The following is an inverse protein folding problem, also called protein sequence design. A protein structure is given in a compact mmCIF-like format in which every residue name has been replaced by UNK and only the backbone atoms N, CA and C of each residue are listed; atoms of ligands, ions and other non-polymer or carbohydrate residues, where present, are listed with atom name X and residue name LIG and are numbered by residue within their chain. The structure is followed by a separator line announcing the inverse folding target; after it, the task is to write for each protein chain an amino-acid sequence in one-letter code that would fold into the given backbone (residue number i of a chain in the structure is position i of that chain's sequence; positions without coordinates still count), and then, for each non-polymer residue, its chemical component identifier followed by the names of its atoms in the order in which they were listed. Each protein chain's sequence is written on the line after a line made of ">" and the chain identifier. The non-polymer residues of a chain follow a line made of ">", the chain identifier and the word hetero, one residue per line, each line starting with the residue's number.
data_IF_478890236159
#
_entry.id   IF_478890236159
#
_cell.length_a   1.000
_cell.length_b   1.000
_cell.length_c   1.000
_cell.angle_alpha   90.00
_cell.angle_beta   90.00
_cell.angle_gamma   90.00
#
_symmetry.space_group_name_H-M   'P 1'
#
loop_
_entity.id
_entity.type
_entity.pdbx_description
1 polymer ?
#
# COMPACT_ATOMS: atom_id res chain seq x y z
N UNK A 1 12.10 -53.34 -0.90
CA UNK A 1 11.39 -52.70 0.31
C UNK A 1 10.74 -51.38 -0.77
N UNK A 2 9.74 -50.83 -0.11
CA UNK A 2 9.19 -50.06 0.81
C UNK A 2 7.71 -50.37 1.57
N UNK A 3 8.02 -50.42 2.62
CA UNK A 3 6.68 -50.88 3.61
C UNK A 3 5.88 -49.66 3.23
N UNK A 4 4.63 -49.64 2.84
CA UNK A 4 3.72 -48.65 3.24
C UNK A 4 3.49 -47.64 4.61
N UNK A 5 3.95 -47.17 5.23
CA UNK A 5 3.75 -46.81 6.64
C UNK A 5 2.61 -45.54 6.47
N UNK A 6 1.24 -45.80 6.78
CA UNK A 6 0.20 -45.24 7.01
C UNK A 6 -0.28 -45.10 8.79
N UNK A 7 -0.11 -43.90 8.88
CA UNK A 7 -0.52 -43.62 9.76
C UNK A 7 -2.73 -43.41 10.08
N UNK A 8 -2.92 -43.78 11.02
CA UNK A 8 -4.60 -43.69 10.99
C UNK A 8 -5.12 -42.62 11.90
N UNK A 9 -4.73 -41.48 11.06
CA UNK A 9 -5.64 -39.96 12.05
C UNK A 9 -6.96 -40.32 12.68
N UNK A 10 -6.95 -41.05 13.57
CA UNK A 10 -7.95 -41.24 14.91
C UNK A 10 -8.56 -39.76 14.97
N UNK A 11 -10.21 -39.51 15.46
CA UNK A 11 -10.84 -38.16 15.70
C UNK A 11 -10.77 -38.48 17.11
N UNK A 12 -10.94 -37.35 17.62
CA UNK A 12 -11.32 -36.97 19.25
C UNK A 12 -13.35 -37.12 19.16
N UNK A 13 -13.46 -37.70 20.45
CA UNK A 13 -14.45 -37.90 20.63
C UNK A 13 -14.84 -37.14 22.02
N UNK A 14 -15.99 -36.58 22.43
CA UNK A 14 -16.80 -36.38 24.21
C UNK A 14 -17.22 -36.72 24.41
N UNK A 15 -17.68 -37.51 25.12
CA UNK A 15 -18.57 -37.88 25.68
C UNK A 15 -19.44 -37.29 26.60
N UNK A 16 -20.86 -37.12 25.95
CA UNK A 16 -22.37 -36.82 26.63
C UNK A 16 -23.49 -37.59 26.95
N UNK A 17 -23.66 -37.94 28.01
CA UNK A 17 -24.77 -38.87 28.50
C UNK A 17 -24.23 -40.23 28.07
N UNK A 18 -25.22 -41.07 27.27
CA UNK A 18 -25.32 -42.22 26.83
C UNK A 18 -24.84 -42.64 25.11
N UNK A 19 -24.32 -41.23 24.76
CA UNK A 19 -23.55 -40.96 23.09
C UNK A 19 -21.99 -40.29 23.02
N UNK A 20 -21.80 -40.40 21.97
CA UNK A 20 -20.34 -39.99 21.98
C UNK A 20 -20.18 -38.67 20.63
N UNK A 21 -19.90 -37.47 20.96
CA UNK A 21 -19.79 -36.38 20.11
C UNK A 21 -18.39 -36.28 19.19
N UNK A 22 -18.69 -36.64 18.18
CA UNK A 22 -17.30 -36.88 17.14
C UNK A 22 -16.54 -35.46 17.07
N UNK A 23 -15.56 -35.20 17.97
CA UNK A 23 -14.72 -33.34 17.76
C UNK A 23 -14.01 -33.49 16.50
N UNK A 24 -13.68 -32.29 15.84
CA UNK A 24 -12.87 -32.36 14.29
C UNK A 24 -11.66 -32.13 15.02
N UNK A 25 -10.85 -33.04 13.96
CA UNK A 25 -9.48 -32.14 14.40
C UNK A 25 -9.09 -31.22 13.74
N UNK A 26 -8.01 -31.00 14.70
CA UNK A 26 -7.10 -29.56 14.16
C UNK A 26 -7.06 -28.98 12.73
N UNK A 27 -6.65 -30.12 12.02
CA UNK A 27 -6.25 -30.22 10.92
C UNK A 27 -6.99 -29.45 9.85
N UNK A 28 -8.17 -29.31 9.93
CA UNK A 28 -8.99 -28.73 9.01
C UNK A 28 -9.92 -27.21 9.33
N UNK A 29 -8.63 -26.32 8.98
CA UNK A 29 -9.01 -24.56 9.09
C UNK A 29 -10.08 -24.35 8.12
N UNK A 30 -10.39 -25.47 7.80
CA UNK A 30 -11.31 -25.51 6.35
C UNK A 30 -13.04 -25.65 6.71
N UNK A 31 -13.17 -26.31 8.25
CA UNK A 31 -14.17 -25.88 8.72
C UNK A 31 -14.93 -25.38 10.14
N UNK A 32 -14.12 -24.05 9.30
CA UNK A 32 -14.92 -22.76 10.29
C UNK A 32 -15.05 -22.15 8.81
N UNK A 33 -16.67 -21.95 9.22
CA UNK A 33 -17.26 -21.18 8.93
C UNK A 33 -17.79 -19.81 9.00
N UNK A 34 -17.72 -18.54 8.31
CA UNK A 34 -17.98 -17.28 8.56
C UNK A 34 -19.59 -17.09 8.56
N UNK A 35 -20.31 -16.68 9.43
CA UNK A 35 -22.09 -16.71 9.66
C UNK A 35 -22.45 -16.34 8.29
N UNK A 36 -21.66 -15.99 6.81
CA UNK A 36 -22.05 -15.90 5.80
C UNK A 36 -21.97 -17.32 5.07
N UNK A 37 -21.03 -18.34 5.69
CA UNK A 37 -20.78 -19.65 4.93
C UNK A 37 -19.79 -19.36 4.28
N UNK A 38 -18.97 -18.40 4.10
CA UNK A 38 -17.30 -18.87 3.52
C UNK A 38 -16.88 -19.57 4.50
N UNK A 39 -15.51 -19.83 3.96
CA UNK A 39 -14.57 -20.46 5.07
C UNK A 39 -13.75 -19.58 5.61
N UNK A 40 -13.38 -19.43 6.46
CA UNK A 40 -12.05 -18.37 6.75
C UNK A 40 -10.95 -18.58 6.04
N UNK A 41 -10.69 -18.97 5.54
CA UNK A 41 -9.38 -19.63 4.25
C UNK A 41 -9.61 -18.84 3.27
N UNK A 42 -11.12 -18.37 2.67
CA UNK A 42 -11.10 -17.81 1.66
C UNK A 42 -11.31 -16.45 1.98
N UNK A 43 -12.04 -15.96 3.64
CA UNK A 43 -11.76 -14.64 4.08
C UNK A 43 -10.63 -14.19 4.10
N UNK A 44 -9.49 -14.94 4.30
CA UNK A 44 -8.25 -14.76 4.61
C UNK A 44 -7.47 -14.31 3.32
N UNK A 45 -7.73 -15.34 2.08
CA UNK A 45 -7.47 -14.88 0.39
C UNK A 45 -7.86 -13.58 0.26
N UNK A 46 -9.08 -13.88 0.41
CA UNK A 46 -9.80 -12.10 0.04
C UNK A 46 -9.39 -10.88 0.60
N UNK A 47 -9.09 -11.21 1.85
CA UNK A 47 -8.29 -9.90 2.33
C UNK A 47 -7.25 -9.79 2.05
N UNK A 48 -5.75 -10.99 1.78
CA UNK A 48 -4.95 -10.83 1.45
C UNK A 48 -4.67 -10.62 0.15
N UNK A 49 -5.59 -10.73 -1.11
CA UNK A 49 -5.86 -9.94 -1.93
C UNK A 49 -6.01 -8.32 -1.86
N UNK A 50 -6.73 -8.08 -1.35
CA UNK A 50 -7.06 -6.40 -1.30
C UNK A 50 -6.07 -5.47 -0.16
N UNK A 51 -5.97 -6.16 0.78
CA UNK A 51 -4.62 -5.80 0.81
C UNK A 51 -3.17 -5.77 0.60
N UNK A 52 -1.95 -4.64 -0.23
CA UNK A 52 -1.25 -4.77 -0.94
C UNK A 52 -0.22 -4.47 -0.47
N UNK A 53 1.29 -4.95 -0.03
CA UNK A 53 2.12 -3.68 0.14
C UNK A 53 3.22 -4.92 -0.82
N UNK A 54 3.48 -3.07 -1.22
CA UNK A 54 4.69 -3.22 -2.78
C UNK A 54 5.29 -2.45 -2.77
N UNK A 55 7.12 -3.27 -2.74
CA UNK A 55 8.21 -2.08 -3.37
C UNK A 55 8.60 -1.93 -4.54
N UNK A 56 8.55 -0.59 -4.73
CA UNK A 56 8.27 -0.21 -6.39
C UNK A 56 10.16 -0.42 -7.35
N UNK A 57 10.77 0.21 -5.80
CA UNK A 57 12.14 0.28 -6.06
C UNK A 57 13.00 0.80 -5.30
N UNK A 58 14.16 0.99 -4.99
CA UNK A 58 14.84 0.69 -3.65
C UNK A 58 14.41 2.22 -2.66
N UNK A 59 13.90 3.05 -3.61
CA UNK A 59 13.32 4.86 -2.97
C UNK A 59 11.83 4.80 -2.57
N UNK A 60 11.00 3.45 -3.15
CA UNK A 60 9.74 3.36 -3.01
C UNK A 60 8.89 2.38 -2.56
N UNK A 61 8.02 2.56 -1.88
CA UNK A 61 7.37 1.46 -1.22
C UNK A 61 5.60 2.12 -1.23
N UNK A 62 4.73 1.52 -1.47
CA UNK A 62 3.55 1.51 -0.67
C UNK A 62 2.38 0.36 -0.44
N UNK A 63 1.59 0.98 -0.11
CA UNK A 63 0.24 0.11 0.76
C UNK A 63 -0.97 -0.09 -0.15
N UNK A 64 -2.02 -0.46 -1.05
CA UNK A 64 -2.92 -0.36 -1.80
C UNK A 64 -4.19 -1.51 -0.76
N UNK A 65 -5.06 -0.65 -0.31
CA UNK A 65 -6.00 -1.00 1.03
C UNK A 65 -7.48 -0.99 -0.27
N UNK A 66 -8.77 -1.58 -0.14
CA UNK A 66 -10.23 -1.46 -1.10
C UNK A 66 -10.20 0.55 -0.70
N UNK A 67 -9.82 0.86 0.13
CA UNK A 67 -10.40 2.26 0.13
C UNK A 67 -9.16 3.47 -0.30
N UNK A 68 -7.95 3.16 -0.20
CA UNK A 68 -6.72 4.14 -0.94
C UNK A 68 -5.60 3.50 -0.70
N UNK A 69 -4.77 4.21 -1.83
CA UNK A 69 -3.51 3.77 -1.76
C UNK A 69 -2.52 4.65 -1.47
N UNK A 70 -1.74 4.44 -0.10
CA UNK A 70 -0.27 4.94 -0.04
C UNK A 70 0.71 5.12 -0.33
N UNK A 71 1.35 6.02 -0.94
CA UNK A 71 2.80 5.08 -1.73
C UNK A 71 3.74 6.58 -0.84
N UNK A 72 5.37 5.72 0.02
CA UNK A 72 5.81 6.81 0.04
C UNK A 72 7.59 6.32 -0.05
N UNK A 73 8.50 6.98 -0.46
CA UNK A 73 9.48 7.63 -1.47
C UNK A 73 10.20 8.65 -0.99
N UNK A 74 11.60 8.27 -1.84
CA UNK A 74 12.45 9.83 -1.83
C UNK A 74 12.40 10.02 -3.34
N UNK A 75 12.56 11.59 -3.42
CA UNK A 75 12.50 11.81 -5.00
C UNK A 75 13.88 13.20 -4.83
N UNK A 76 14.74 13.17 -5.75
CA UNK A 76 15.54 14.21 -6.10
C UNK A 76 15.04 15.20 -7.26
N UNK A 77 14.98 16.41 -6.75
CA UNK A 77 14.53 17.30 -7.50
C UNK A 77 15.67 18.02 -7.97
N UNK A 78 15.66 18.17 -9.39
CA UNK A 78 16.57 18.98 -9.57
C UNK A 78 16.35 20.39 -9.78
N UNK A 79 17.72 21.29 -10.03
CA UNK A 79 17.41 22.53 -9.62
C UNK A 79 17.52 23.50 -11.11
N UNK A 80 16.15 24.06 -11.40
CA UNK A 80 16.12 25.48 -12.22
C UNK A 80 15.45 26.56 -11.77
N UNK A 81 16.36 27.34 -11.07
CA UNK A 81 15.70 28.67 -10.79
C UNK A 81 14.40 29.04 -10.49
N UNK A 82 13.82 28.07 -9.52
CA UNK A 82 12.04 28.22 -9.19
C UNK A 82 12.19 28.17 -7.56
N UNK A 83 11.64 29.01 -6.42
CA UNK A 83 10.57 28.55 -5.57
C UNK A 83 10.23 27.32 -5.47
N UNK A 84 9.26 27.08 -6.90
CA UNK A 84 8.56 26.12 -7.20
C UNK A 84 9.06 25.26 -8.18
N UNK A 85 9.25 23.61 -7.95
CA UNK A 85 9.91 22.67 -8.61
C UNK A 85 8.93 21.69 -8.51
N UNK A 86 8.31 21.00 -10.02
CA UNK A 86 7.37 20.53 -10.31
C UNK A 86 7.92 18.92 -9.12
N UNK A 87 7.05 18.55 -8.62
CA UNK A 87 7.00 17.25 -7.90
C UNK A 87 6.74 15.91 -8.63
N UNK A 88 5.10 15.79 -9.14
CA UNK A 88 4.84 15.10 -9.98
C UNK A 88 4.12 15.66 -11.04
N UNK A 89 3.78 14.73 -12.26
CA UNK A 89 2.85 15.40 -13.51
C UNK A 89 1.59 14.13 -13.32
N UNK A 90 0.74 14.46 -13.69
CA UNK A 90 -0.63 13.25 -13.68
C UNK A 90 -0.21 12.31 -14.08
N UNK A 91 0.35 11.94 -15.19
CA UNK A 91 1.05 10.69 -15.50
C UNK A 91 2.13 9.70 -14.84
N UNK A 92 3.01 11.02 -13.90
CA UNK A 92 4.10 10.05 -13.31
C UNK A 92 2.56 9.52 -12.24
N UNK A 93 2.02 9.92 -11.82
CA UNK A 93 0.94 10.12 -10.81
C UNK A 93 0.36 8.54 -10.67
N UNK A 94 -0.41 8.94 -12.08
CA UNK A 94 -1.34 7.69 -12.47
C UNK A 94 -0.25 6.53 -12.56
N UNK A 95 0.84 6.71 -13.23
CA UNK A 95 2.07 5.37 -13.41
C UNK A 95 2.14 4.60 -12.25
N UNK A 96 2.40 5.41 -10.86
CA UNK A 96 2.29 5.17 -9.16
C UNK A 96 0.92 4.61 -9.26
N UNK A 97 0.46 4.83 -9.06
CA UNK A 97 -1.07 4.26 -8.79
C UNK A 97 -1.19 3.26 -9.58
N UNK A 98 -0.91 3.16 -10.63
CA UNK A 98 -1.42 2.04 -11.75
C UNK A 98 -0.84 0.35 -11.46
N UNK A 99 0.56 0.98 -10.59
CA UNK A 99 1.58 -0.25 -10.02
C UNK A 99 1.13 -0.76 -8.91
N UNK A 100 0.49 -0.33 -8.18
CA UNK A 100 -0.42 -1.06 -6.49
C UNK A 100 -1.62 -1.46 -6.85
N UNK A 101 -2.31 -0.81 -7.96
CA UNK A 101 -3.51 -1.22 -8.53
C UNK A 101 -3.59 -0.53 -9.99
N UNK A 102 -3.98 -1.91 -10.97
CA UNK A 102 -3.89 -1.72 -12.17
C UNK A 102 -5.39 -1.22 -12.69
N UNK A 103 -6.20 -1.84 -12.02
CA UNK A 103 -7.91 -0.80 -12.39
C UNK A 103 -7.59 0.54 -12.55
N UNK A 104 -6.77 1.18 -11.48
CA UNK A 104 -7.23 2.65 -11.86
C UNK A 104 -6.71 2.77 -13.22
N UNK A 105 -7.85 3.48 -13.97
CA UNK A 105 -7.93 4.29 -15.44
C UNK A 105 -7.37 5.73 -15.43
N UNK A 106 -7.85 6.35 -14.54
CA UNK A 106 -7.57 7.88 -14.36
C UNK A 106 -7.00 8.01 -12.84
N UNK A 107 -6.35 9.64 -12.99
CA UNK A 107 -6.04 10.63 -12.05
C UNK A 107 -6.93 11.76 -11.24
N UNK A 108 -7.33 11.97 -10.26
CA UNK A 108 -8.12 12.62 -9.99
C UNK A 108 -7.53 13.31 -8.44
N UNK A 109 -7.25 14.96 -8.76
CA UNK A 109 -6.46 15.81 -7.84
C UNK A 109 -7.20 15.66 -6.72
N UNK A 110 -8.87 15.72 -6.50
CA UNK A 110 -9.57 15.96 -5.67
C UNK A 110 -9.64 14.72 -4.63
N UNK A 111 -8.64 13.53 -5.05
CA UNK A 111 -8.50 12.26 -3.98
C UNK A 111 -7.33 12.36 -3.83
N UNK A 112 -6.90 13.13 -4.02
CA UNK A 112 -5.02 13.09 -3.78
C UNK A 112 -4.52 14.03 -3.06
N UNK A 113 -3.77 13.49 -1.67
CA UNK A 113 -3.30 14.43 -0.65
C UNK A 113 -1.44 13.85 -1.02
N UNK A 114 -0.68 14.73 -0.96
CA UNK A 114 0.81 14.69 -0.99
C UNK A 114 1.38 15.48 0.32
N UNK A 115 2.34 15.00 1.23
CA UNK A 115 2.79 15.11 2.02
C UNK A 115 3.91 15.15 1.50
N UNK A 116 5.16 16.19 2.78
CA UNK A 116 6.34 16.09 2.11
C UNK A 116 7.46 16.76 3.32
N UNK A 117 8.36 16.52 2.82
CA UNK A 117 9.36 17.11 3.83
C UNK A 117 10.92 16.89 3.32
N UNK A 118 11.61 17.62 4.35
CA UNK A 118 12.91 17.66 3.61
C UNK A 118 13.38 16.89 3.60
N UNK A 119 14.01 16.00 2.72
CA UNK A 119 14.75 14.72 3.12
C UNK A 119 16.62 14.96 2.93
N UNK A 120 17.09 16.65 2.83
CA UNK A 120 18.27 16.59 2.50
C UNK A 120 18.95 16.73 4.19
N UNK A 121 20.38 16.35 4.26
CA UNK A 121 20.93 17.00 5.74
C UNK A 121 21.73 18.41 5.88
N UNK A 122 21.16 19.35 4.83
CA UNK A 122 21.32 20.77 4.84
C UNK A 122 19.63 21.57 4.89
N UNK A 123 18.89 20.59 5.60
CA UNK A 123 17.32 20.97 5.74
C UNK A 123 17.42 22.29 6.78
N UNK A 124 18.66 22.40 7.20
CA UNK A 124 18.41 23.96 8.19
C UNK A 124 18.75 25.22 7.22
N UNK A 125 18.72 25.12 6.21
CA UNK A 125 18.35 26.52 5.60
C UNK A 125 17.81 26.46 4.09
N UNK A 126 16.93 25.87 3.96
CA UNK A 126 15.67 25.62 3.27
C UNK A 126 14.78 24.91 3.59
N UNK A 127 13.35 25.86 3.50
CA UNK A 127 12.10 25.06 4.15
C UNK A 127 11.25 24.56 3.18
N UNK A 128 10.76 23.64 3.19
CA UNK A 128 9.62 22.67 2.74
C UNK A 128 8.41 23.40 2.48
N UNK A 129 7.76 23.88 1.67
CA UNK A 129 6.04 23.73 2.03
C UNK A 129 4.78 23.06 1.51
N UNK A 130 4.11 22.71 1.62
CA UNK A 130 2.72 22.13 1.40
C UNK A 130 2.88 22.10 0.01
N UNK A 131 2.77 20.87 -0.80
CA UNK A 131 2.65 20.30 -2.50
C UNK A 131 1.00 21.00 -2.80
N UNK A 132 1.40 21.58 -3.78
CA UNK A 132 0.21 22.48 -4.63
C UNK A 132 0.00 21.99 -5.97
N UNK A 133 -1.52 21.74 -6.37
CA UNK A 133 -1.88 21.20 -8.00
C UNK A 133 -1.60 22.55 -8.51
N UNK A 134 -1.40 22.58 -9.65
CA UNK A 134 -1.43 23.20 -10.95
C UNK A 134 -2.29 22.46 -11.39
N UNK A 135 -3.19 23.27 -11.95
CA UNK A 135 -4.28 22.82 -13.04
C UNK A 135 -3.82 22.90 -14.23
N UNK A 136 -3.54 24.21 -15.15
CA UNK A 136 -2.75 24.70 -15.79
C UNK A 136 -1.68 23.68 -16.49
N UNK A 137 -0.91 22.85 -15.54
CA UNK A 137 0.54 22.17 -15.91
C UNK A 137 -0.11 21.02 -15.54
N UNK A 138 -0.94 20.29 -14.98
CA UNK A 138 -1.53 19.00 -14.15
C UNK A 138 -0.44 18.28 -13.74
N UNK A 139 -0.15 19.45 -12.63
CA UNK A 139 1.16 18.62 -11.76
C UNK A 139 0.53 18.91 -10.36
N UNK A 140 1.85 18.63 -9.80
CA UNK A 140 1.82 19.29 -8.26
C UNK A 140 3.54 19.71 -8.56
N UNK A 141 3.32 20.93 -7.55
CA UNK A 141 4.57 21.80 -7.41
C UNK A 141 5.04 22.04 -5.56
N UNK A 142 6.46 21.49 -5.69
CA UNK A 142 7.02 22.20 -4.06
C UNK A 142 7.23 22.90 -4.30
N UNK A 143 7.02 24.19 -3.11
CA UNK A 143 7.66 25.81 -2.70
C UNK A 143 8.96 25.15 -2.05
N UNK A 144 9.74 26.13 -2.50
CA UNK A 144 10.62 25.63 -1.14
C UNK A 144 11.26 27.35 -0.92
N UNK A 145 11.59 27.75 0.20
CA UNK A 145 12.10 28.79 0.52
C UNK A 145 13.49 28.76 1.64
N UNK A 146 14.45 29.70 1.58
CA UNK A 146 14.65 30.88 0.02
C UNK A 146 15.14 29.23 -1.11
N UNK A 147 14.94 30.24 -2.22
CA UNK A 147 14.78 29.42 -3.71
C UNK A 147 16.48 29.07 -3.69
N UNK A 148 16.63 27.85 -4.08
CA UNK A 148 18.11 27.55 -4.59
C UNK A 148 18.00 27.35 -6.09
N UNK A 149 18.97 26.94 -6.45
CA UNK A 149 19.62 26.04 -7.67
C UNK A 149 20.06 24.96 -7.54
N UNK A 150 20.42 24.50 -6.36
CA UNK A 150 21.33 22.98 -5.99
C UNK A 150 20.05 21.91 -6.12
N UNK A 151 20.20 20.64 -6.33
CA UNK A 151 19.39 19.76 -6.05
C UNK A 151 19.17 19.55 -4.82
N UNK A 152 17.63 19.42 -4.35
CA UNK A 152 17.13 19.22 -3.15
C UNK A 152 16.59 17.51 -3.24
N UNK A 153 16.88 16.91 -2.03
CA UNK A 153 16.03 15.69 -1.59
C UNK A 153 14.77 15.57 -0.77
N UNK A 154 13.74 15.26 -1.68
CA UNK A 154 12.23 15.24 -0.48
C UNK A 154 12.13 13.85 -0.70
N UNK A 155 11.25 13.91 0.28
CA UNK A 155 10.35 12.67 1.22
C UNK A 155 9.45 12.53 1.17
N UNK A 156 8.20 12.05 0.69
CA UNK A 156 7.39 12.00 -0.10
C UNK A 156 5.69 10.66 0.79
N UNK A 157 4.65 11.43 1.32
CA UNK A 157 3.54 10.44 0.74
C UNK A 157 2.75 10.99 0.28
N UNK A 158 2.51 10.11 -0.20
CA UNK A 158 0.81 10.52 -1.72
C UNK A 158 -0.22 9.24 -1.14
N UNK A 159 -1.36 10.10 -0.66
CA UNK A 159 -2.43 9.41 -0.47
C UNK A 159 -3.66 9.46 -1.33
N UNK A 160 -4.11 8.49 -1.73
CA UNK A 160 -4.85 8.34 -2.74
C UNK A 160 -6.46 7.77 -3.20
N UNK A 161 -7.29 8.51 -2.56
CA UNK A 161 -8.98 7.80 -2.30
C UNK A 161 -8.89 7.05 -3.79
N UNK A 162 -9.51 5.25 -3.50
CA UNK A 162 -10.06 4.66 -4.44
C UNK A 162 -11.65 4.72 -4.54
N UNK A 163 -12.51 5.63 -3.66
CA UNK A 163 -14.01 5.53 -3.67
C UNK A 163 -14.47 6.53 -5.12
#
# INVERSE_FOLDING_TARGET
>A
MAILNTIKKGYMHLKVGGAYIKLLPRTLATLVSMSDGRSVENAIDELNRKFVFKRRNSSEAGICTPHYIMIMGTLVLQGANADYRQLFSTSDLLSKLKFYDPSISNFDEGKCVITTNNGDGNAAAIHCYAPEWWGSNNAYYQYFYPGTSSPIRVNYCIHYLKL
#
